data_IF_487002963434
#
_entry.id   IF_487002963434
#
_cell.length_a   1.000
_cell.length_b   1.000
_cell.length_c   1.000
_cell.angle_alpha   90.00
_cell.angle_beta   90.00
_cell.angle_gamma   90.00
#
_symmetry.space_group_name_H-M   'P 1'
#
loop_
_entity.id
_entity.type
_entity.pdbx_description
1 polymer ?
#
# COMPACT_ATOMS: atom_id res chain seq x y z
N UNK A 1 28.06 -21.44 -17.04
CA UNK A 1 26.72 -20.34 -16.58
C UNK A 1 26.52 -20.96 -15.24
N UNK A 2 25.92 -20.17 -14.64
CA UNK A 2 25.11 -20.29 -13.18
C UNK A 2 25.68 -21.75 -11.78
N UNK A 3 26.95 -20.87 -11.33
CA UNK A 3 26.96 -21.48 -9.68
C UNK A 3 25.85 -20.85 -9.18
N UNK A 4 24.87 -21.67 -8.51
CA UNK A 4 23.47 -20.95 -7.76
C UNK A 4 24.67 -20.99 -6.30
N UNK A 5 25.02 -19.89 -5.67
CA UNK A 5 25.39 -19.08 -4.52
C UNK A 5 24.37 -19.29 -4.03
N UNK A 6 24.09 -20.39 -3.39
CA UNK A 6 23.39 -20.57 -1.93
C UNK A 6 23.75 -19.73 -0.55
N UNK A 7 23.71 -18.76 -0.48
CA UNK A 7 24.54 -17.59 0.92
C UNK A 7 24.27 -18.88 2.11
N UNK A 8 25.18 -19.11 2.98
CA UNK A 8 24.55 -19.65 4.34
C UNK A 8 23.47 -18.75 5.18
N UNK A 9 22.79 -19.43 5.26
CA UNK A 9 21.78 -18.81 6.57
C UNK A 9 22.82 -19.10 7.76
N UNK A 10 22.92 -17.79 8.48
CA UNK A 10 23.59 -17.42 9.35
C UNK A 10 22.90 -17.84 10.71
N UNK A 11 23.60 -19.04 11.29
CA UNK A 11 23.14 -19.56 12.48
C UNK A 11 23.00 -18.12 13.54
N UNK A 12 21.56 -17.52 13.34
CA UNK A 12 21.02 -16.93 14.75
C UNK A 12 20.67 -18.02 14.84
N UNK A 13 20.67 -17.86 16.05
CA UNK A 13 19.83 -18.46 17.05
C UNK A 13 18.18 -18.37 16.65
N UNK A 14 17.60 -19.03 16.40
CA UNK A 14 16.07 -18.84 16.22
C UNK A 14 15.63 -19.06 17.52
N UNK A 15 14.77 -17.38 18.32
CA UNK A 15 14.92 -17.47 19.66
C UNK A 15 13.05 -18.03 19.14
N UNK A 16 13.06 -19.04 19.70
CA UNK A 16 11.49 -19.99 19.71
C UNK A 16 10.58 -18.78 19.98
N UNK A 17 9.88 -18.95 18.80
CA UNK A 17 8.03 -17.67 19.42
C UNK A 17 7.42 -18.35 20.12
N UNK A 18 6.61 -17.45 21.08
CA UNK A 18 5.85 -17.21 21.92
C UNK A 18 4.96 -18.72 21.22
N UNK A 19 4.74 -18.84 20.26
CA UNK A 19 3.93 -19.81 19.81
C UNK A 19 4.26 -21.30 19.70
N UNK A 20 5.61 -21.42 19.47
CA UNK A 20 6.08 -22.87 19.33
C UNK A 20 6.69 -22.74 20.90
N UNK A 21 6.77 -21.68 21.58
CA UNK A 21 7.16 -22.40 23.46
C UNK A 21 6.03 -22.97 23.95
N UNK A 22 4.91 -22.26 23.55
CA UNK A 22 3.53 -22.51 24.14
C UNK A 22 2.86 -24.17 23.39
N UNK A 23 3.11 -24.55 22.14
CA UNK A 23 3.24 -25.64 21.60
C UNK A 23 3.90 -26.32 22.58
N UNK A 24 5.19 -26.42 22.78
CA UNK A 24 6.21 -27.74 23.64
C UNK A 24 6.06 -27.50 24.88
N UNK A 25 5.16 -26.75 25.39
CA UNK A 25 4.39 -27.00 26.62
C UNK A 25 3.42 -27.58 26.85
N UNK A 26 2.24 -27.46 26.41
CA UNK A 26 1.01 -28.16 26.06
C UNK A 26 1.16 -29.47 25.36
N UNK A 27 2.71 -29.82 24.40
CA UNK A 27 2.71 -31.48 24.32
C UNK A 27 3.41 -32.00 25.62
N UNK A 28 4.13 -31.22 26.40
CA UNK A 28 4.77 -32.25 27.66
C UNK A 28 3.13 -32.44 28.67
N UNK A 29 2.67 -31.25 28.65
CA UNK A 29 1.27 -31.23 29.46
C UNK A 29 0.40 -32.45 29.02
N UNK A 30 -0.12 -32.55 27.58
CA UNK A 30 -0.84 -33.47 27.50
C UNK A 30 -0.11 -34.94 27.49
N UNK A 31 1.24 -34.64 27.54
CA UNK A 31 1.92 -36.22 27.68
C UNK A 31 2.16 -36.59 28.83
N UNK A 32 2.10 -36.06 29.77
CA UNK A 32 2.22 -35.94 31.28
C UNK A 32 0.96 -36.84 31.80
N UNK A 33 -0.08 -36.33 31.27
CA UNK A 33 -1.80 -36.66 31.87
C UNK A 33 -1.94 -37.37 31.08
N UNK A 34 -1.49 -38.41 29.23
CA UNK A 34 -1.51 -39.35 29.33
C UNK A 34 -1.00 -40.26 29.44
N UNK A 35 0.44 -40.63 30.66
CA UNK A 35 0.93 -40.84 31.43
C UNK A 35 0.29 -41.51 32.65
N UNK A 36 0.30 -40.18 33.63
CA UNK A 36 -0.84 -40.01 35.19
C UNK A 36 -1.74 -41.04 34.82
N UNK A 37 -2.33 -40.76 33.95
CA UNK A 37 -3.95 -41.53 33.48
C UNK A 37 -3.85 -42.79 32.84
N UNK A 38 -2.80 -43.61 32.03
CA UNK A 38 -2.34 -44.97 32.02
C UNK A 38 -2.10 -45.33 32.81
N UNK A 39 -1.56 -45.45 34.31
CA UNK A 39 -0.93 -45.61 35.44
C UNK A 39 -1.83 -45.96 36.04
N UNK A 40 -3.16 -44.88 36.30
CA UNK A 40 -4.23 -45.10 37.21
C UNK A 40 -5.13 -45.78 36.96
N UNK A 41 -5.05 -46.37 35.59
CA UNK A 41 -5.96 -47.68 35.30
C UNK A 41 -5.15 -48.94 35.10
N UNK A 42 -3.90 -48.81 34.67
CA UNK A 42 -3.45 -50.33 34.79
C UNK A 42 -3.10 -50.49 36.56
N UNK A 43 -3.65 -49.85 37.21
CA UNK A 43 -2.95 -50.01 38.91
C UNK A 43 -4.30 -51.33 38.98
N UNK A 44 -4.92 -50.87 38.78
CA UNK A 44 -6.39 -52.16 38.60
C UNK A 44 -5.98 -53.14 37.85
N UNK A 45 -5.56 -53.52 36.72
CA UNK A 45 -5.47 -54.79 35.95
C UNK A 45 -3.84 -55.09 36.95
N UNK A 46 -2.60 -54.48 37.41
CA UNK A 46 -2.13 -55.17 38.90
C UNK A 46 -2.52 -55.95 39.57
N UNK A 47 -3.41 -54.92 40.30
CA UNK A 47 -3.81 -55.81 41.74
C UNK A 47 -4.76 -56.91 41.07
N UNK A 48 -5.47 -56.62 40.09
CA UNK A 48 -6.16 -58.22 39.41
C UNK A 48 -5.45 -59.26 39.29
N UNK A 49 -4.35 -59.14 38.53
CA UNK A 49 -3.45 -60.19 38.01
C UNK A 49 -2.73 -60.85 39.39
N UNK A 50 -2.02 -60.10 40.59
CA UNK A 50 -1.89 -60.53 41.99
C UNK A 50 -2.97 -61.29 42.49
N UNK A 51 -4.17 -60.61 42.77
CA UNK A 51 -5.11 -61.71 43.12
C UNK A 51 -5.12 -63.02 42.46
N UNK A 52 -5.81 -62.67 41.27
CA UNK A 52 -5.82 -64.17 40.78
C UNK A 52 -5.08 -64.87 40.50
N UNK A 53 -3.73 -64.67 40.92
CA UNK A 53 -2.32 -65.21 40.62
C UNK A 53 -2.49 -66.25 42.12
N UNK A 54 -2.55 -65.27 43.10
CA UNK A 54 -2.84 -65.97 44.47
C UNK A 54 -4.50 -67.07 44.65
N UNK A 55 -4.86 -66.45 44.06
CA UNK A 55 -6.43 -67.21 44.48
C UNK A 55 -6.03 -68.62 43.30
N UNK A 56 -5.47 -69.10 42.64
CA UNK A 56 -5.07 -70.28 41.07
C UNK A 56 -3.77 -70.84 41.95
N UNK A 57 -2.60 -70.46 42.86
CA UNK A 57 -1.91 -70.55 44.07
C UNK A 57 -3.28 -71.60 45.30
N UNK A 58 -3.71 -71.17 45.72
CA UNK A 58 -4.62 -71.83 46.87
C UNK A 58 -5.61 -72.33 46.26
N UNK A 59 -5.95 -72.75 45.22
CA UNK A 59 -6.68 -73.58 44.47
C UNK A 59 -6.20 -74.65 43.89
N UNK A 60 -4.55 -74.49 43.00
CA UNK A 60 -3.77 -75.62 43.42
C UNK A 60 -3.36 -76.91 44.39
N UNK A 61 -3.25 -75.73 45.67
CA UNK A 61 -2.97 -76.46 46.88
C UNK A 61 -4.11 -77.09 47.47
N UNK A 62 -5.14 -76.51 47.85
CA UNK A 62 -6.32 -77.61 48.01
C UNK A 62 -6.74 -78.55 47.31
N UNK A 63 -6.61 -78.74 45.89
CA UNK A 63 -6.71 -79.42 45.00
C UNK A 63 -5.45 -80.56 45.15
N UNK A 64 -4.75 -80.47 45.53
CA UNK A 64 -3.50 -81.60 45.69
C UNK A 64 -3.95 -81.72 47.15
N UNK A 65 -3.97 -81.39 48.63
CA UNK A 65 -4.70 -81.84 49.69
C UNK A 65 -5.80 -82.74 49.39
N UNK A 66 -6.41 -82.17 48.63
CA UNK A 66 -8.27 -83.07 48.51
C UNK A 66 -7.72 -84.75 47.85
N UNK A 67 -6.84 -84.49 46.69
CA UNK A 67 -6.25 -85.40 46.31
C UNK A 67 -5.76 -86.69 46.81
N UNK A 68 -4.72 -86.15 47.83
CA UNK A 68 -4.01 -86.90 48.72
C UNK A 68 -4.93 -87.76 49.69
N UNK A 69 -5.95 -86.81 50.32
CA UNK A 69 -6.82 -86.96 51.51
C UNK A 69 -7.98 -88.48 50.14
N UNK A 70 -7.85 -88.27 49.56
CA UNK A 70 -8.86 -89.10 48.60
C UNK A 70 -8.00 -90.55 48.05
N UNK A 71 -6.83 -90.35 47.83
CA UNK A 71 -5.62 -91.23 48.01
C UNK A 71 -5.89 -92.26 49.30
N UNK A 72 -6.12 -91.82 50.38
CA UNK A 72 -5.56 -92.05 51.86
C UNK A 72 -6.54 -92.58 51.72
N UNK A 73 -8.09 -92.65 51.91
CA UNK A 73 -9.23 -93.28 51.70
C UNK A 73 -9.31 -93.97 50.85
N UNK A 74 -9.49 -94.10 49.53
CA UNK A 74 -9.18 -94.94 49.03
C UNK A 74 -8.50 -96.30 49.36
N UNK A 75 -7.09 -96.25 49.73
CA UNK A 75 -6.15 -97.05 50.47
C UNK A 75 -6.74 -98.00 51.80
N UNK A 76 -6.88 -97.33 52.80
CA UNK A 76 -7.56 -97.40 54.30
C UNK A 76 -8.93 -97.85 53.59
N UNK A 77 -9.86 -97.44 52.58
CA UNK A 77 -11.36 -98.63 52.38
C UNK A 77 -10.76 -99.55 51.54
N UNK A 78 -9.98 -99.76 50.73
CA UNK A 78 -9.44 -101.14 50.02
C UNK A 78 -9.33 -101.89 51.16
N UNK A 79 -8.51 -101.46 51.86
CA UNK A 79 -8.20 -102.53 52.90
C UNK A 79 -8.88 -103.49 53.99
N UNK A 80 -9.83 -102.03 54.64
CA UNK A 80 -10.79 -102.50 55.30
C UNK A 80 -11.92 -103.55 54.15
N UNK A 81 -12.55 -102.91 53.58
CA UNK A 81 -13.01 -103.95 52.36
C UNK A 81 -12.76 -105.29 52.16
N UNK A 82 -11.75 -105.58 52.13
CA UNK A 82 -10.69 -106.41 52.05
C UNK A 82 -10.63 -107.48 53.34
N UNK A 83 -10.46 -106.56 54.54
CA UNK A 83 -10.58 -107.66 55.70
C UNK A 83 -12.27 -108.13 56.08
N UNK A 84 -13.51 -107.17 55.79
CA UNK A 84 -14.63 -107.97 55.60
C UNK A 84 -14.47 -108.45 54.39
N UNK A 85 -14.43 -108.96 53.48
CA UNK A 85 -14.46 -110.05 52.44
C UNK A 85 -13.75 -111.22 53.15
N UNK A 86 -12.34 -111.33 53.53
CA UNK A 86 -11.95 -112.55 54.21
C UNK A 86 -12.76 -112.81 55.11
N UNK A 87 -12.66 -112.40 56.19
CA UNK A 87 -13.87 -112.60 57.42
C UNK A 87 -15.27 -113.06 56.66
N UNK A 88 -15.99 -112.87 55.67
CA UNK A 88 -17.42 -113.49 55.13
C UNK A 88 -16.82 -114.30 54.86
N UNK A 89 -15.29 -114.74 54.00
CA UNK A 89 -15.22 -116.68 53.69
C UNK A 89 -14.77 -117.51 54.76
N UNK A 90 -14.36 -117.01 55.86
CA UNK A 90 -14.15 -117.48 57.24
C UNK A 90 -15.65 -117.71 57.94
N UNK A 91 -16.58 -117.03 58.02
CA UNK A 91 -18.02 -117.51 58.19
C UNK A 91 -18.22 -118.28 57.78
N UNK A 92 -18.00 -118.47 56.66
CA UNK A 92 -18.94 -119.40 55.80
C UNK A 92 -18.70 -121.05 55.89
N UNK A 93 -17.18 -121.46 56.62
CA UNK A 93 -16.54 -122.34 57.29
C UNK A 93 -16.99 -122.90 58.29
N UNK A 94 -18.37 -121.84 59.38
CA UNK A 94 -18.44 -122.45 60.51
C UNK A 94 -19.27 -123.09 61.06
N UNK A 95 -19.13 -124.16 61.44
CA UNK A 95 -20.29 -125.34 61.78
C UNK A 95 -21.65 -124.72 62.99
N UNK A 96 -21.50 -123.78 63.43
CA UNK A 96 -21.63 -123.67 65.07
C UNK A 96 -22.84 -122.42 64.78
N UNK A 97 -24.28 -122.52 64.46
CA UNK A 97 -24.84 -121.18 64.28
C UNK A 97 -25.03 -120.45 65.82
N UNK A 98 -24.69 -119.98 66.47
CA UNK A 98 -24.43 -119.12 67.66
C UNK A 98 -23.05 -118.07 66.91
N UNK A 99 -21.96 -118.78 66.83
CA UNK A 99 -20.98 -118.28 66.38
C UNK A 99 -21.05 -117.75 65.23
N UNK A 100 -21.64 -117.99 64.44
CA UNK A 100 -21.78 -118.16 63.00
C UNK A 100 -22.67 -116.76 63.38
N UNK A 101 -24.04 -116.26 63.89
CA UNK A 101 -25.20 -115.80 64.46
C UNK A 101 -23.66 -114.36 64.76
N UNK A 102 -23.08 -114.09 65.97
CA UNK A 102 -22.10 -113.43 66.28
C UNK A 102 -21.18 -112.58 65.48
N UNK A 103 -20.66 -113.90 64.53
CA UNK A 103 -19.82 -113.34 62.97
C UNK A 103 -20.42 -112.60 62.12
N UNK A 104 -22.12 -112.54 61.93
CA UNK A 104 -22.38 -111.95 61.05
C UNK A 104 -22.87 -111.16 61.54
N UNK A 105 -23.23 -110.36 63.11
CA UNK A 105 -23.69 -109.55 63.61
C UNK A 105 -21.64 -108.14 63.43
N UNK A 106 -21.13 -108.81 63.80
CA UNK A 106 -19.87 -107.68 63.55
C UNK A 106 -19.36 -107.90 62.04
N UNK A 107 -20.10 -108.82 61.43
CA UNK A 107 -19.70 -108.19 60.07
C UNK A 107 -20.40 -107.11 59.39
N UNK A 108 -22.06 -107.53 59.99
CA UNK A 108 -22.66 -106.32 59.76
C UNK A 108 -22.04 -104.72 60.44
N UNK A 109 -21.87 -104.95 61.40
CA UNK A 109 -21.43 -103.43 62.32
C UNK A 109 -19.61 -103.23 61.18
N UNK A 110 -18.87 -103.59 61.29
CA UNK A 110 -18.34 -103.79 60.50
C UNK A 110 -18.53 -102.78 58.53
N UNK A 111 -19.69 -103.43 57.72
CA UNK A 111 -19.87 -103.22 56.20
C UNK A 111 -20.70 -101.43 56.63
N UNK A 112 -21.56 -101.32 58.18
CA UNK A 112 -22.26 -100.14 58.68
C UNK A 112 -20.91 -98.82 58.70
N UNK A 113 -19.56 -99.03 59.86
CA UNK A 113 -19.16 -98.50 60.04
C UNK A 113 -17.98 -97.91 58.41
N UNK A 114 -18.15 -99.03 57.19
CA UNK A 114 -17.31 -98.64 55.91
C UNK A 114 -18.21 -97.65 55.70
N UNK A 115 -19.83 -97.96 55.58
CA UNK A 115 -20.44 -96.93 54.53
C UNK A 115 -20.63 -95.57 55.17
N UNK A 116 -20.44 -95.64 56.69
CA UNK A 116 -20.47 -94.74 57.48
C UNK A 116 -19.22 -93.45 57.18
N UNK A 117 -17.81 -94.33 56.86
CA UNK A 117 -16.80 -93.28 56.67
C UNK A 117 -17.11 -92.92 55.45
N UNK A 118 -17.58 -93.69 54.66
CA UNK A 118 -17.65 -93.37 52.50
C UNK A 118 -18.80 -92.13 52.54
N UNK A 119 -19.89 -91.70 53.75
CA UNK A 119 -20.72 -91.06 53.76
C UNK A 119 -20.06 -90.09 54.21
N UNK A 120 -19.37 -90.01 54.86
CA UNK A 120 -19.04 -88.84 55.90
C UNK A 120 -17.75 -87.95 54.93
N UNK A 121 -17.24 -88.99 54.01
CA UNK A 121 -16.13 -88.06 52.70
C UNK A 121 -17.07 -87.67 51.85
N UNK A 122 -18.26 -87.77 51.33
CA UNK A 122 -19.10 -87.46 50.54
C UNK A 122 -19.92 -86.05 50.97
N UNK A 123 -20.09 -85.96 52.09
CA UNK A 123 -20.53 -84.77 52.77
C UNK A 123 -19.56 -84.03 53.15
N UNK A 124 -18.01 -84.54 52.94
CA UNK A 124 -16.97 -83.68 53.11
C UNK A 124 -17.37 -82.86 51.66
N UNK A 125 -17.16 -84.02 50.83
CA UNK A 125 -16.66 -83.13 49.32
C UNK A 125 -17.49 -81.97 48.86
N UNK A 126 -19.30 -82.34 49.45
CA UNK A 126 -20.28 -81.59 49.01
C UNK A 126 -20.26 -80.35 49.86
N UNK A 127 -19.87 -80.35 50.97
CA UNK A 127 -19.16 -79.25 51.93
C UNK A 127 -18.87 -78.42 51.04
N UNK A 128 -17.76 -78.83 50.82
CA UNK A 128 -16.44 -77.90 49.98
C UNK A 128 -16.95 -77.37 48.22
N UNK A 129 -17.55 -78.86 47.60
CA UNK A 129 -18.45 -78.27 46.33
C UNK A 129 -19.42 -76.78 46.51
N UNK A 130 -20.46 -76.53 47.84
CA UNK A 130 -20.97 -75.41 48.23
C UNK A 130 -20.54 -74.52 48.69
N UNK A 131 -19.30 -74.74 49.54
CA UNK A 131 -18.25 -73.64 50.07
C UNK A 131 -17.74 -72.84 48.60
N UNK A 132 -17.40 -73.71 47.57
CA UNK A 132 -16.48 -73.19 46.12
C UNK A 132 -17.73 -72.78 45.00
N UNK A 133 -19.15 -72.68 45.38
CA UNK A 133 -20.31 -72.01 44.12
C UNK A 133 -19.92 -70.44 45.57
N UNK A 134 -20.13 -70.34 46.72
CA UNK A 134 -20.01 -69.42 47.57
C UNK A 134 -19.28 -68.56 47.15
N UNK A 135 -17.97 -69.24 46.54
CA UNK A 135 -16.89 -68.59 46.21
C UNK A 135 -17.02 -68.33 45.16
N UNK A 136 -17.52 -68.84 44.21
CA UNK A 136 -17.63 -68.45 42.85
C UNK A 136 -18.58 -66.85 42.69
N UNK A 137 -19.53 -66.85 43.60
CA UNK A 137 -20.51 -65.87 43.13
C UNK A 137 -19.78 -65.05 43.85
N UNK A 138 -19.20 -64.43 44.92
CA UNK A 138 -18.32 -63.72 45.12
C UNK A 138 -17.37 -62.89 44.47
N UNK A 139 -16.63 -64.03 43.89
CA UNK A 139 -15.19 -63.75 42.82
C UNK A 139 -16.09 -62.69 41.45
N UNK A 140 -17.29 -63.71 41.21
CA UNK A 140 -17.92 -62.67 40.23
C UNK A 140 -18.59 -61.49 40.62
N UNK A 141 -19.01 -61.32 41.52
CA UNK A 141 -19.29 -59.62 41.92
C UNK A 141 -17.95 -58.87 42.42
N UNK A 142 -16.97 -59.36 42.79
CA UNK A 142 -15.93 -58.46 42.92
C UNK A 142 -15.21 -58.24 41.31
N UNK A 143 -15.29 -59.29 40.70
CA UNK A 143 -14.99 -59.24 39.24
C UNK A 143 -16.32 -58.04 38.60
N UNK A 144 -17.28 -57.90 38.75
CA UNK A 144 -17.82 -56.67 38.03
C UNK A 144 -17.76 -55.84 38.83
N UNK A 145 -17.88 -55.24 40.11
CA UNK A 145 -16.68 -53.84 40.82
C UNK A 145 -15.51 -53.48 40.58
N UNK A 146 -14.72 -54.73 40.05
CA UNK A 146 -13.50 -53.94 39.52
C UNK A 146 -13.72 -53.60 37.93
N UNK A 147 -14.47 -54.01 37.03
CA UNK A 147 -14.97 -54.00 35.62
C UNK A 147 -15.92 -52.41 35.78
N UNK A 148 -16.51 -52.12 36.56
CA UNK A 148 -17.35 -51.40 36.69
C UNK A 148 -15.87 -49.64 37.44
N UNK A 149 -14.97 -50.20 38.03
CA UNK A 149 -14.33 -49.10 38.55
C UNK A 149 -12.78 -48.78 37.42
N UNK A 150 -13.28 -50.01 36.44
CA UNK A 150 -12.06 -49.42 35.27
C UNK A 150 -13.21 -48.79 34.65
N UNK A 151 -13.74 -48.86 34.27
CA UNK A 151 -15.18 -48.04 32.99
C UNK A 151 -15.13 -47.05 33.68
N UNK A 152 -15.11 -46.86 35.00
CA UNK A 152 -14.89 -45.22 35.62
C UNK A 152 -14.03 -44.71 35.36
N UNK A 153 -12.95 -45.37 35.45
CA UNK A 153 -10.85 -44.58 35.85
C UNK A 153 -11.08 -44.05 34.16
N UNK A 154 -11.42 -45.04 33.15
CA UNK A 154 -11.31 -44.91 31.51
C UNK A 154 -11.91 -43.77 30.84
N UNK A 155 -13.23 -43.68 31.29
CA UNK A 155 -14.13 -42.89 31.33
C UNK A 155 -13.84 -41.24 31.71
N UNK A 156 -13.37 -41.36 32.95
CA UNK A 156 -13.07 -39.97 33.45
C UNK A 156 -11.47 -39.37 33.01
N UNK A 157 -10.24 -40.75 32.66
CA UNK A 157 -9.46 -40.25 31.80
C UNK A 157 -9.60 -39.81 30.86
N UNK A 158 -10.80 -40.24 29.97
CA UNK A 158 -11.10 -39.59 28.57
C UNK A 158 -11.63 -38.13 28.58
N UNK A 159 -12.46 -37.91 29.41
CA UNK A 159 -13.38 -36.72 29.99
C UNK A 159 -11.97 -35.50 30.46
N UNK A 160 -10.83 -35.90 31.25
CA UNK A 160 -9.85 -35.14 31.60
C UNK A 160 -8.62 -34.74 30.63
N UNK A 161 -8.57 -35.79 29.68
CA UNK A 161 -7.67 -35.55 28.50
C UNK A 161 -8.42 -34.88 27.46
N UNK A 162 -9.63 -34.60 27.08
CA UNK A 162 -10.38 -33.76 26.09
C UNK A 162 -10.64 -32.27 26.70
N UNK A 163 -10.99 -32.41 27.91
CA UNK A 163 -10.99 -31.14 28.85
C UNK A 163 -9.56 -30.19 28.86
N UNK A 164 -8.39 -30.87 28.86
CA UNK A 164 -6.93 -30.33 29.00
C UNK A 164 -6.81 -30.23 27.37
N UNK A 165 -7.28 -30.90 26.44
CA UNK A 165 -6.67 -30.71 25.02
C UNK A 165 -7.68 -29.65 24.75
N UNK A 166 -8.85 -29.45 25.32
CA UNK A 166 -9.59 -27.78 25.14
C UNK A 166 -8.80 -26.85 25.38
N UNK A 167 -8.38 -27.11 26.79
CA UNK A 167 -7.40 -26.36 27.04
C UNK A 167 -6.42 -25.44 26.76
N UNK A 168 -5.51 -26.64 26.28
CA UNK A 168 -4.46 -26.01 25.24
C UNK A 168 -4.46 -25.59 24.01
N UNK A 169 -5.62 -26.43 23.42
CA UNK A 169 -5.56 -25.20 22.55
C UNK A 169 -5.94 -24.02 22.02
N UNK A 170 -6.86 -23.88 23.31
CA UNK A 170 -7.29 -22.05 23.72
C UNK A 170 -5.96 -21.28 24.00
N UNK A 171 -4.99 -22.02 24.79
CA UNK A 171 -3.97 -21.36 25.06
C UNK A 171 -2.87 -21.34 23.76
N UNK A 172 -2.38 -22.29 22.72
CA UNK A 172 -2.14 -22.31 21.39
C UNK A 172 -2.75 -21.37 20.74
N UNK A 173 -3.68 -21.35 20.39
CA UNK A 173 -4.42 -19.94 19.85
C UNK A 173 -4.28 -18.43 20.36
N UNK A 174 -4.60 -18.73 21.58
CA UNK A 174 -4.47 -17.15 22.46
C UNK A 174 -2.88 -16.63 22.10
N UNK A 175 -1.93 -17.74 22.15
CA UNK A 175 -0.56 -17.60 21.91
C UNK A 175 -0.37 -17.45 20.44
N UNK A 176 -0.19 -17.44 19.39
CA UNK A 176 -0.54 -17.25 18.22
C UNK A 176 -0.84 -15.84 17.55
N UNK A 177 -2.68 -15.73 18.05
CA UNK A 177 -3.28 -14.66 18.32
C UNK A 177 -2.45 -13.22 19.15
N UNK A 178 -1.65 -13.31 19.84
CA UNK A 178 -0.54 -12.89 20.49
C UNK A 178 0.55 -12.05 19.25
N UNK A 179 1.16 -13.37 18.75
CA UNK A 179 2.32 -13.57 18.01
C UNK A 179 1.63 -12.47 16.99
N UNK A 180 0.78 -12.83 16.34
CA UNK A 180 0.25 -11.70 15.15
C UNK A 180 -0.09 -10.43 15.21
N UNK A 181 -0.54 -10.51 16.48
CA UNK A 181 -0.74 -9.03 17.27
C UNK A 181 0.34 -7.86 17.24
N UNK A 182 1.86 -8.97 17.58
CA UNK A 182 2.93 -8.11 18.18
C UNK A 182 3.40 -8.06 16.85
N UNK A 183 3.53 -8.51 15.66
CA UNK A 183 3.70 -8.17 14.13
C UNK A 183 3.10 -7.52 13.91
N UNK A 184 2.07 -7.14 13.77
CA UNK A 184 0.53 -6.00 13.34
C UNK A 184 1.53 -4.68 14.04
N UNK A 185 1.25 -5.03 15.35
CA UNK A 185 2.13 -3.51 16.31
C UNK A 185 3.25 -2.96 15.32
N UNK A 186 4.46 -4.11 15.27
CA UNK A 186 5.65 -3.51 15.08
C UNK A 186 5.15 -3.35 13.50
N UNK A 187 5.11 -4.00 12.50
CA UNK A 187 4.80 -3.28 11.60
C UNK A 187 4.22 -1.75 11.08
N UNK A 188 3.26 -1.56 11.86
CA UNK A 188 2.44 -0.58 12.15
C UNK A 188 3.14 1.01 12.59
N UNK A 189 3.84 0.62 13.43
CA UNK A 189 4.91 1.51 13.93
C UNK A 189 5.85 1.80 13.09
N UNK A 190 6.87 1.16 12.42
CA UNK A 190 7.63 0.98 11.19
C UNK A 190 7.31 1.86 10.38
N UNK A 191 5.51 1.66 9.67
CA UNK A 191 5.10 2.18 8.66
C UNK A 191 4.65 3.96 8.74
N UNK A 192 4.50 4.12 10.52
CA UNK A 192 3.69 5.41 10.74
C UNK A 192 5.36 6.36 11.12
N UNK A 193 6.75 5.56 11.47
CA UNK A 193 8.23 6.00 11.12
C UNK A 193 8.16 6.87 9.81
N UNK A 194 8.39 5.31 8.96
CA UNK A 194 8.47 5.53 7.43
C UNK A 194 7.71 6.99 6.92
N UNK A 195 6.35 6.90 7.56
CA UNK A 195 5.38 8.38 6.98
C UNK A 195 6.09 9.65 7.34
N UNK A 196 6.35 9.46 8.66
CA UNK A 196 6.65 10.52 9.72
C UNK A 196 8.27 11.15 8.78
N UNK A 197 9.18 10.24 8.36
CA UNK A 197 10.21 10.93 7.75
C UNK A 197 9.88 11.23 6.58
N UNK A 198 8.89 10.73 5.57
CA UNK A 198 8.55 11.02 4.02
C UNK A 198 8.18 12.45 4.72
N UNK A 199 7.06 13.00 5.40
CA UNK A 199 6.49 14.44 5.54
C UNK A 199 7.62 15.15 6.21
N UNK A 200 8.62 14.45 6.82
CA UNK A 200 9.93 16.01 7.25
C UNK A 200 10.69 15.80 5.82
N UNK A 201 11.00 15.02 4.70
CA UNK A 201 11.87 15.32 3.25
C UNK A 201 10.23 15.86 2.45
N UNK A 202 9.07 15.53 2.18
CA UNK A 202 8.27 16.50 1.66
C UNK A 202 8.42 18.13 2.33
N UNK A 203 8.35 18.17 3.55
CA UNK A 203 8.08 19.85 4.12
C UNK A 203 9.55 20.46 3.94
N UNK A 204 10.71 19.73 4.25
CA UNK A 204 11.97 20.19 3.37
C UNK A 204 12.68 20.61 2.14
N UNK A 205 11.97 19.72 1.32
CA UNK A 205 11.45 20.00 0.18
C UNK A 205 11.00 21.80 -0.53
N UNK A 206 9.37 20.92 -0.02
CA UNK A 206 9.07 23.06 -0.10
C UNK A 206 9.20 24.13 0.53
N UNK A 207 10.59 23.69 1.51
CA UNK A 207 11.40 24.48 2.10
C UNK A 207 12.31 25.18 1.40
N UNK A 208 12.84 24.49 0.34
CA UNK A 208 13.70 24.61 -0.51
C UNK A 208 13.12 25.23 -1.90
N UNK A 209 12.39 24.99 -2.37
CA UNK A 209 11.36 25.20 -3.40
C UNK A 209 10.90 26.73 -2.91
N UNK A 210 10.22 27.33 -1.94
CA UNK A 210 9.93 28.31 -1.07
C UNK A 210 11.33 29.34 -1.34
N UNK A 211 12.37 28.99 -0.81
CA UNK A 211 13.41 29.73 -0.95
C UNK A 211 14.08 30.26 -2.48
N UNK A 212 14.24 28.92 -2.71
CA UNK A 212 14.68 29.53 -4.50
C UNK A 212 13.97 30.41 -5.46
N UNK A 213 12.42 30.38 -5.06
CA UNK A 213 11.21 31.07 -5.63
C UNK A 213 11.71 32.21 -4.92
N UNK A 214 11.73 32.89 -3.49
CA UNK A 214 11.79 34.25 -2.81
C UNK A 214 13.66 34.37 -3.35
N UNK A 215 14.24 33.77 -3.51
CA UNK A 215 15.98 34.50 -4.31
C UNK A 215 15.78 34.84 -5.89
N UNK A 216 15.01 33.89 -6.74
CA UNK A 216 14.69 34.54 -8.01
C UNK A 216 13.91 35.43 -8.05
N UNK A 217 12.56 35.83 -7.12
CA UNK A 217 11.91 37.04 -6.83
C UNK A 217 12.81 38.48 -6.48
N UNK A 218 13.84 38.00 -5.36
CA UNK A 218 14.58 38.84 -5.25
C UNK A 218 15.42 39.68 -6.20
N UNK A 219 16.13 38.71 -7.63
CA UNK A 219 16.81 39.04 -8.03
C UNK A 219 15.78 39.35 -9.58
N UNK A 220 14.58 39.34 -9.74
CA UNK A 220 13.87 40.15 -10.54
C UNK A 220 13.82 40.98 -10.26
N UNK A 221 13.73 41.84 -8.98
CA UNK A 221 13.43 43.29 -8.55
C UNK A 221 14.39 44.04 -8.38
N UNK A 222 15.47 43.38 -8.15
CA UNK A 222 16.67 44.16 -8.07
C UNK A 222 17.15 44.08 -9.66
N UNK A 223 16.90 43.63 -10.61
CA UNK A 223 16.98 43.91 -11.93
C UNK A 223 15.97 44.90 -12.33
N UNK A 224 14.85 44.88 -12.15
CA UNK A 224 13.56 45.91 -12.01
C UNK A 224 14.16 46.95 -11.71
N UNK A 225 15.00 47.45 -10.94
CA UNK A 225 15.89 48.20 -9.86
C UNK A 225 16.45 49.31 -10.91
N UNK A 226 17.80 48.17 -11.44
CA UNK A 226 18.50 48.89 -12.40
C UNK A 226 18.08 49.34 -13.44
N UNK A 227 17.19 48.39 -14.34
CA UNK A 227 16.04 48.65 -15.01
C UNK A 227 15.66 50.31 -15.24
N UNK A 228 15.20 50.62 -14.11
CA UNK A 228 14.36 51.97 -13.82
C UNK A 228 16.06 53.20 -13.68
N UNK A 229 16.98 52.60 -12.76
CA UNK A 229 17.76 53.89 -12.59
C UNK A 229 18.55 53.98 -14.08
N UNK A 230 19.05 52.92 -14.82
CA UNK A 230 19.16 53.36 -16.23
C UNK A 230 18.57 54.14 -17.10
N UNK A 231 16.85 54.28 -17.05
CA UNK A 231 15.66 54.78 -17.58
C UNK A 231 15.90 55.97 -17.42
N UNK A 232 15.88 56.57 -15.63
CA UNK A 232 16.22 57.38 -14.86
C UNK A 232 17.36 58.41 -15.42
N UNK A 233 18.82 58.03 -15.90
CA UNK A 233 20.09 58.31 -16.41
C UNK A 233 19.56 59.21 -17.79
N UNK A 234 18.94 58.06 -18.23
CA UNK A 234 18.84 58.46 -20.12
C UNK A 234 17.47 59.48 -20.07
N UNK A 235 16.76 59.45 -19.29
CA UNK A 235 15.51 60.90 -18.91
C UNK A 235 16.28 61.88 -18.52
N UNK A 236 17.24 61.64 -17.53
CA UNK A 236 18.03 63.23 -16.93
C UNK A 236 18.80 63.69 -18.00
N UNK A 237 19.64 62.65 -18.92
CA UNK A 237 20.42 62.97 -20.71
C UNK A 237 19.50 63.50 -21.24
N UNK A 238 18.49 63.06 -21.61
CA UNK A 238 17.55 63.78 -22.89
C UNK A 238 17.10 65.51 -22.20
N UNK A 239 16.30 65.01 -20.95
CA UNK A 239 16.15 66.37 -20.60
C UNK A 239 17.38 67.26 -20.89
N UNK A 240 18.27 67.31 -19.97
CA UNK A 240 18.98 68.63 -20.49
C UNK A 240 19.52 68.24 -21.34
N UNK A 241 20.00 67.51 -22.69
CA UNK A 241 20.21 67.63 -23.80
C UNK A 241 18.93 68.86 -24.57
N UNK A 242 17.29 68.30 -24.05
CA UNK A 242 16.35 69.43 -24.08
C UNK A 242 16.77 71.03 -24.03
N UNK A 243 17.34 70.85 -22.89
CA UNK A 243 17.51 72.62 -22.37
C UNK A 243 18.45 73.45 -23.08
N UNK A 244 19.62 72.16 -23.32
CA UNK A 244 20.38 72.79 -24.03
C UNK A 244 20.43 73.27 -25.53
N UNK A 245 19.80 72.66 -26.26
CA UNK A 245 18.48 72.81 -27.35
C UNK A 245 18.01 73.96 -27.60
N UNK A 246 16.79 74.19 -26.48
CA UNK A 246 15.72 74.98 -26.18
C UNK A 246 16.80 76.50 -26.23
N UNK A 247 18.07 76.37 -25.08
CA UNK A 247 18.84 77.95 -25.11
C UNK A 247 19.57 78.29 -26.45
N UNK A 248 19.84 77.02 -26.89
CA UNK A 248 20.80 77.19 -28.54
C UNK A 248 19.35 77.76 -29.40
N UNK A 249 18.58 77.58 -29.43
CA UNK A 249 17.66 78.30 -30.20
C UNK A 249 16.86 79.32 -29.87
N UNK A 250 17.07 79.61 -28.60
CA UNK A 250 16.87 81.10 -27.89
C UNK A 250 18.23 82.01 -28.22
N UNK A 251 19.31 81.27 -28.12
CA UNK A 251 20.83 82.10 -28.89
C UNK A 251 20.50 82.81 -30.04
N UNK A 252 20.17 81.69 -31.10
CA UNK A 252 19.84 82.25 -32.80
C UNK A 252 18.91 83.09 -32.87
N UNK A 253 18.09 83.02 -32.07
CA UNK A 253 16.37 84.08 -32.14
C UNK A 253 17.15 85.74 -31.84
N UNK A 254 17.75 85.47 -30.76
CA UNK A 254 18.61 86.75 -30.19
C UNK A 254 19.19 87.51 -31.80
N UNK A 255 20.52 86.43 -32.03
CA UNK A 255 21.38 86.66 -32.99
C UNK A 255 20.76 86.97 -34.32
N UNK A 256 19.57 86.51 -34.91
CA UNK A 256 18.57 86.51 -35.92
C UNK A 256 17.98 87.91 -35.83
N UNK A 257 17.32 88.22 -34.49
CA UNK A 257 16.79 89.51 -34.38
C UNK A 257 17.92 90.83 -34.29
N UNK A 258 19.01 90.75 -33.95
CA UNK A 258 19.88 91.40 -33.95
C UNK A 258 20.41 91.56 -35.55
N UNK A 259 20.49 90.80 -36.29
CA UNK A 259 20.70 91.17 -37.52
C UNK A 259 20.08 91.69 -38.51
N UNK A 260 18.71 91.28 -38.17
CA UNK A 260 17.50 91.66 -38.95
C UNK A 260 17.29 93.07 -38.66
N UNK A 261 17.67 93.91 -37.13
CA UNK A 261 17.67 95.42 -36.72
C UNK A 261 18.53 96.12 -37.59
N UNK A 262 20.11 95.62 -37.80
CA UNK A 262 20.88 95.78 -38.61
C UNK A 262 20.61 95.74 -40.10
N UNK A 263 20.04 94.69 -40.63
CA UNK A 263 19.45 95.20 -42.07
C UNK A 263 18.47 96.01 -42.28
N UNK A 264 17.13 96.46 -41.14
CA UNK A 264 16.81 97.42 -41.41
C UNK A 264 17.31 98.43 -41.47
N UNK A 265 18.73 98.63 -40.52
CA UNK A 265 19.42 99.96 -40.44
C UNK A 265 20.05 100.41 -41.70
N UNK A 266 20.78 99.14 -42.30
CA UNK A 266 21.52 99.80 -43.69
C UNK A 266 20.45 100.12 -44.68
N UNK A 267 19.18 99.43 -44.58
CA UNK A 267 18.04 99.86 -45.63
C UNK A 267 17.85 101.04 -45.38
N UNK A 268 17.39 101.13 -44.29
CA UNK A 268 17.37 102.61 -43.89
C UNK A 268 18.04 103.90 -44.49
N UNK A 269 19.58 103.68 -44.28
CA UNK A 269 20.52 104.17 -44.85
C UNK A 269 20.49 104.36 -46.09
N UNK A 270 20.83 103.37 -46.66
CA UNK A 270 20.59 102.89 -48.51
C UNK A 270 19.61 104.13 -48.84
N UNK A 271 18.11 103.69 -48.61
CA UNK A 271 17.14 104.65 -49.13
C UNK A 271 17.37 106.04 -48.53
N UNK A 272 17.84 106.73 -47.62
CA UNK A 272 18.02 108.30 -47.64
C UNK A 272 19.57 108.33 -48.32
N UNK A 273 20.31 107.81 -49.34
CA UNK A 273 21.62 107.68 -49.79
C UNK A 273 20.87 107.64 -51.20
N UNK A 274 19.81 106.76 -51.64
CA UNK A 274 18.94 106.86 -52.69
C UNK A 274 17.98 108.08 -53.00
N UNK A 275 17.16 108.66 -51.94
CA UNK A 275 16.85 110.20 -51.68
C UNK A 275 17.60 111.03 -52.12
N UNK A 276 18.40 111.25 -51.32
CA UNK A 276 19.93 112.06 -52.02
C UNK A 276 20.46 112.45 -52.99
N UNK A 277 20.99 110.67 -53.82
CA UNK A 277 21.03 110.64 -54.99
C UNK A 277 20.12 111.12 -55.86
N UNK A 278 18.69 110.88 -55.72
CA UNK A 278 17.18 111.35 -56.33
C UNK A 278 17.27 112.57 -56.57
N UNK A 279 17.64 113.69 -55.41
CA UNK A 279 17.64 114.89 -55.40
C UNK A 279 18.90 115.16 -56.31
N UNK A 280 19.96 114.83 -56.40
CA UNK A 280 20.91 115.12 -56.94
C UNK A 280 20.68 114.89 -58.37
N UNK A 281 20.88 113.50 -58.80
CA UNK A 281 19.96 113.04 -60.17
C UNK A 281 19.22 114.25 -60.85
N UNK A 282 17.80 114.21 -60.07
CA UNK A 282 17.45 114.92 -60.94
C UNK A 282 17.32 116.28 -61.04
N UNK A 283 18.36 116.95 -59.82
CA UNK A 283 19.04 118.27 -60.22
C UNK A 283 20.00 118.04 -61.32
N UNK A 284 20.57 117.24 -61.97
CA UNK A 284 21.05 116.90 -63.21
C UNK A 284 20.27 117.46 -64.07
N UNK A 285 19.65 116.56 -64.05
CA UNK A 285 18.57 115.90 -65.40
C UNK A 285 17.90 117.49 -65.64
N UNK A 286 17.40 118.82 -64.27
CA UNK A 286 17.08 119.90 -64.63
C UNK A 286 18.59 120.46 -65.38
N UNK A 287 19.81 120.70 -65.29
CA UNK A 287 20.56 121.02 -65.91
C UNK A 287 20.75 120.89 -67.23
N UNK A 288 20.47 119.41 -67.80
CA UNK A 288 20.26 118.79 -69.03
C UNK A 288 19.37 118.92 -69.78
N UNK A 289 18.17 119.13 -68.82
CA UNK A 289 16.81 120.12 -69.82
C UNK A 289 17.09 121.25 -69.95
N UNK A 290 17.54 122.39 -69.31
CA UNK A 290 18.13 123.22 -69.71
C UNK A 290 19.29 123.54 -70.62
N UNK A 291 20.39 122.88 -70.79
CA UNK A 291 21.46 122.79 -71.96
C UNK A 291 20.38 122.33 -72.93
N UNK A 292 19.46 122.15 -73.39
CA UNK A 292 18.59 121.10 -74.33
C UNK A 292 17.82 122.25 -74.96
N UNK A 293 17.63 123.26 -74.26
CA UNK A 293 16.78 124.74 -75.07
C UNK A 293 17.39 125.50 -75.89
N UNK A 294 18.51 125.57 -75.43
CA UNK A 294 19.46 126.79 -76.49
C UNK A 294 19.93 126.53 -77.50
N UNK A 295 19.83 125.34 -78.38
CA UNK A 295 20.79 124.61 -79.51
C UNK A 295 19.87 124.27 -80.18
N UNK A 296 19.23 125.30 -81.48
CA UNK A 296 19.08 125.46 -82.46
C UNK A 296 17.71 124.23 -83.47
N UNK A 297 17.40 124.32 -84.25
CA UNK A 297 16.26 124.39 -85.52
C UNK A 297 16.78 123.76 -86.73
N UNK A 298 16.25 122.58 -87.39
CA UNK A 298 16.00 122.26 -88.78
C UNK A 298 16.40 120.60 -89.20
N UNK A 299 15.43 120.29 -89.93
CA UNK A 299 15.89 119.24 -90.66
C UNK A 299 16.14 117.66 -90.15
N UNK A 300 14.55 116.95 -90.60
CA UNK A 300 14.36 116.25 -91.84
C UNK A 300 14.80 114.90 -91.71
N UNK A 301 14.22 114.04 -91.71
CA UNK A 301 14.08 112.27 -92.36
C UNK A 301 14.76 110.98 -91.76
N UNK A 302 14.14 110.03 -92.01
CA UNK A 302 14.82 108.42 -92.14
C UNK A 302 14.44 107.18 -91.13
N UNK A 303 13.41 106.99 -90.20
CA UNK A 303 13.23 105.51 -90.68
C UNK A 303 14.22 103.87 -90.09
N UNK A 304 13.79 103.25 -89.18
CA UNK A 304 13.61 101.57 -89.25
C UNK A 304 13.12 100.97 -88.45
N UNK A 305 12.81 99.96 -89.06
CA UNK A 305 11.31 99.53 -87.89
C UNK A 305 12.83 97.93 -87.65
N UNK A 306 12.08 96.30 -86.34
CA UNK A 306 11.81 96.20 -85.18
C UNK A 306 12.52 94.88 -84.78
N UNK A 307 12.12 94.35 -84.05
CA UNK A 307 12.12 93.15 -83.50
C UNK A 307 11.82 92.57 -81.80
N UNK A 308 11.75 91.40 -81.34
CA UNK A 308 10.58 90.47 -81.44
C UNK A 308 11.26 89.00 -81.13
N UNK A 309 10.76 88.21 -80.33
CA UNK A 309 9.83 87.17 -79.67
C UNK A 309 11.10 86.21 -79.10
N UNK A 310 10.63 84.99 -78.22
CA UNK A 310 10.45 83.81 -77.89
C UNK A 310 10.47 83.59 -76.66
N UNK A 311 9.90 82.61 -76.01
CA UNK A 311 8.55 81.93 -76.54
C UNK A 311 9.03 80.04 -75.79
N UNK A 312 8.50 79.50 -75.92
CA UNK A 312 8.13 78.08 -75.22
C UNK A 312 8.21 77.27 -73.95
N UNK A 313 8.17 76.01 -73.05
CA UNK A 313 7.13 75.69 -74.16
C UNK A 313 7.06 73.74 -73.07
N UNK A 314 5.95 73.50 -72.95
CA UNK A 314 6.83 71.67 -72.77
C UNK A 314 5.23 71.18 -71.47
N UNK A 315 4.34 70.12 -71.80
CA UNK A 315 3.20 69.52 -71.31
C UNK A 315 2.96 68.15 -70.78
N UNK A 316 2.44 67.57 -70.27
CA UNK A 316 1.84 66.33 -70.32
C UNK A 316 2.58 64.80 -70.10
N UNK A 317 1.74 64.45 -69.21
CA UNK A 317 1.14 63.04 -68.80
C UNK A 317 1.92 61.52 -68.85
N UNK A 318 1.67 60.88 -68.04
CA UNK A 318 1.12 59.37 -68.47
C UNK A 318 0.79 58.75 -66.73
N UNK A 319 -0.29 57.67 -67.13
CA UNK A 319 -0.74 56.86 -66.15
C UNK A 319 -0.01 55.76 -66.38
N UNK A 320 -0.39 55.01 -65.02
CA UNK A 320 -0.33 53.48 -64.99
C UNK A 320 -1.38 53.28 -63.49
N UNK A 321 -2.11 51.84 -63.89
CA UNK A 321 -2.56 51.00 -62.35
C UNK A 321 -2.22 49.52 -62.26
N UNK A 322 -1.64 49.64 -60.85
CA UNK A 322 -1.36 48.53 -60.65
C UNK A 322 -2.89 48.03 -59.30
N UNK A 323 -3.45 46.85 -59.09
CA UNK A 323 -3.66 46.13 -58.44
C UNK A 323 -2.96 44.82 -58.15
N UNK A 324 -3.15 44.64 -56.80
CA UNK A 324 -2.59 43.26 -56.06
C UNK A 324 -3.96 42.76 -54.96
N UNK A 325 -3.99 42.14 -55.07
CA UNK A 325 -4.96 41.12 -54.05
C UNK A 325 -3.69 39.91 -53.41
N UNK A 326 -4.02 40.05 -52.37
CA UNK A 326 -3.81 38.88 -50.96
C UNK A 326 -4.80 38.66 -50.03
N UNK A 327 -5.16 37.08 -50.11
CA UNK A 327 -5.92 36.65 -49.06
C UNK A 327 -5.45 35.61 -48.19
N UNK A 328 -5.35 35.73 -46.92
CA UNK A 328 -5.02 34.50 -45.56
C UNK A 328 -6.40 34.25 -44.91
N UNK A 329 -6.49 33.08 -44.99
CA UNK A 329 -7.26 32.77 -44.07
C UNK A 329 -6.50 31.57 -42.50
N UNK A 330 -7.24 31.86 -41.30
CA UNK A 330 -6.77 31.01 -40.22
C UNK A 330 -8.20 30.66 -39.77
N UNK A 331 -7.82 29.53 -39.58
CA UNK A 331 -8.66 28.62 -38.88
C UNK A 331 -8.44 28.14 -37.74
N UNK A 332 -9.47 28.69 -36.44
CA UNK A 332 -9.20 27.60 -35.41
C UNK A 332 -9.71 26.80 -34.96
N UNK A 333 -9.51 25.78 -34.37
CA UNK A 333 -10.46 24.67 -34.36
C UNK A 333 -10.42 24.83 -32.82
N UNK A 334 -11.56 24.76 -32.02
CA UNK A 334 -12.02 24.04 -30.27
C UNK A 334 -12.65 22.83 -30.48
N UNK A 335 -11.70 21.76 -30.07
CA UNK A 335 -11.75 20.35 -29.36
C UNK A 335 -12.14 20.87 -28.28
N UNK A 336 -13.12 19.90 -27.81
CA UNK A 336 -13.75 19.46 -26.34
C UNK A 336 -13.73 17.82 -26.59
N UNK A 337 -13.05 17.57 -25.61
CA UNK A 337 -12.96 16.13 -25.10
C UNK A 337 -13.61 15.59 -24.29
N UNK A 338 -14.29 14.59 -24.13
CA UNK A 338 -15.10 14.35 -22.58
C UNK A 338 -14.69 12.57 -22.64
N UNK A 339 -14.02 12.39 -21.81
CA UNK A 339 -13.53 10.56 -21.17
C UNK A 339 -13.95 10.18 -20.01
N UNK A 340 -15.16 9.25 -20.08
CA UNK A 340 -15.66 8.45 -19.35
C UNK A 340 -15.22 6.99 -19.19
N UNK A 341 -14.13 7.13 -17.78
CA UNK A 341 -13.53 5.64 -17.55
C UNK A 341 -14.71 4.66 -16.73
N UNK A 342 -15.29 3.33 -17.04
CA UNK A 342 -15.96 2.21 -17.08
C UNK A 342 -14.99 1.05 -16.86
N UNK A 343 -13.97 0.54 -15.60
CA UNK A 343 -13.82 -0.98 -15.49
C UNK A 343 -12.75 -1.50 -16.50
N UNK A 344 -11.74 -0.45 -16.63
CA UNK A 344 -10.99 -0.73 -17.51
C UNK A 344 -10.64 -0.13 -19.01
N UNK A 345 -11.72 0.01 -20.11
CA UNK A 345 -11.91 0.56 -21.12
C UNK A 345 -11.96 1.78 -20.86
N UNK A 346 -11.24 2.65 -22.10
CA UNK A 346 -11.48 4.24 -22.10
C UNK A 346 -12.28 4.31 -23.92
N UNK A 347 -13.43 4.63 -23.55
CA UNK A 347 -13.92 5.44 -25.24
C UNK A 347 -14.10 7.18 -25.19
N UNK A 348 -13.47 7.53 -26.05
CA UNK A 348 -13.70 9.12 -26.49
C UNK A 348 -14.21 9.17 -27.70
N UNK A 349 -15.37 10.28 -27.13
CA UNK A 349 -15.95 10.99 -28.58
C UNK A 349 -15.85 12.15 -28.73
N UNK A 350 -15.62 12.77 -29.68
CA UNK A 350 -15.44 14.29 -30.27
C UNK A 350 -16.47 14.88 -31.18
N UNK A 351 -16.77 15.72 -30.63
CA UNK A 351 -17.83 16.74 -31.13
C UNK A 351 -17.47 18.09 -32.14
N UNK A 352 -17.17 18.52 -33.32
CA UNK A 352 -17.05 19.63 -33.30
C UNK A 352 -17.63 20.07 -34.13
N UNK A 353 -17.45 21.72 -33.90
CA UNK A 353 -18.55 22.78 -34.49
C UNK A 353 -17.98 23.56 -35.13
N UNK A 354 -18.29 24.23 -35.83
CA UNK A 354 -17.40 25.30 -36.73
C UNK A 354 -18.42 26.20 -37.26
N UNK A 355 -17.88 27.68 -36.53
CA UNK A 355 -19.09 28.90 -37.31
C UNK A 355 -18.16 29.55 -38.01
N UNK A 356 -18.62 29.98 -39.39
CA UNK A 356 -17.54 30.85 -39.99
C UNK A 356 -18.69 32.27 -39.76
N UNK A 357 -18.33 33.12 -39.43
CA UNK A 357 -18.62 35.21 -39.56
C UNK A 357 -17.61 35.56 -40.31
N UNK A 358 -18.71 36.16 -41.57
CA UNK A 358 -17.90 36.97 -42.44
C UNK A 358 -18.57 38.59 -42.24
N UNK A 359 -17.18 39.36 -42.14
CA UNK A 359 -17.54 40.82 -41.68
C UNK A 359 -16.70 41.36 -43.02
N UNK A 360 -17.90 41.93 -43.54
CA UNK A 360 -17.80 42.87 -45.18
C UNK A 360 -17.64 44.15 -44.52
N UNK A 361 -16.35 45.26 -44.68
CA UNK A 361 -16.35 46.40 -44.38
C UNK A 361 -16.02 46.80 -45.89
N UNK A 362 -16.67 48.17 -46.34
CA UNK A 362 -16.31 48.21 -47.83
C UNK A 362 -16.29 49.87 -47.55
N UNK A 363 -14.96 50.43 -47.46
CA UNK A 363 -14.72 51.93 -47.64
C UNK A 363 -14.20 52.09 -49.07
N UNK A 364 -15.39 53.61 -49.60
CA UNK A 364 -15.18 53.40 -51.33
C UNK A 364 -14.97 55.32 -50.77
N UNK A 365 -13.29 55.82 -51.61
CA UNK A 365 -13.58 57.49 -51.80
C UNK A 365 -13.21 57.97 -52.97
N UNK A 366 -13.86 58.49 -53.96
CA UNK A 366 -13.99 58.80 -55.29
C UNK A 366 -13.80 60.30 -55.15
N UNK A 367 -12.89 61.07 -55.86
CA UNK A 367 -12.70 62.29 -55.99
C UNK A 367 -11.92 62.23 -57.34
N UNK A 368 -12.64 62.96 -58.35
CA UNK A 368 -12.52 63.50 -59.59
C UNK A 368 -13.45 64.51 -60.66
N UNK A 369 -13.57 64.77 -61.43
CA UNK A 369 -12.40 65.72 -62.02
C UNK A 369 -12.88 67.22 -61.70
N UNK A 370 -12.06 68.08 -62.73
CA UNK A 370 -12.48 69.58 -63.01
C UNK A 370 -10.91 70.53 -62.68
N UNK A 371 -10.39 70.89 -63.97
CA UNK A 371 -10.59 71.41 -65.18
C UNK A 371 -10.80 72.41 -65.45
N UNK A 372 -9.53 73.45 -65.70
CA UNK A 372 -9.37 74.27 -66.93
C UNK A 372 -8.35 74.93 -66.57
N UNK A 373 -7.60 74.76 -67.77
CA UNK A 373 -7.08 75.56 -68.85
C UNK A 373 -6.09 77.06 -68.78
N UNK A 374 -5.36 77.17 -69.30
CA UNK A 374 -5.10 77.60 -70.48
C UNK A 374 -3.79 77.99 -71.31
N UNK A 375 -2.76 77.54 -71.92
CA UNK A 375 -3.24 76.57 -73.58
C UNK A 375 -2.18 76.10 -73.22
#
# INVERSE_FOLDING_TARGET
MNQHHVQPRTELEEKRSCSQLQLEASEQRLFRLSWDGAELVTNVERALISREAERRQQEAQARRDRIEKLQAEAQEGQEHFEMISRTWCASETSNVPHELHGALCNQQQECLKFIGRKNHVIDELRQELNMRDESCVQCLKQQAEDITLIIERAEHRTQDMMLAQQEELENIEKAFEKERQDVLLANKQEWEQRMKSLKKCEEEHTRKLARHAEEHQQAMDELRYEEFEDLAEVRTRLLTNIQVLEEQMQQIQVEFQMNQDKLDYNLYVLQKQDQENNVICSQQKRKSNRLCIEMQQSTIYLSYKPIRHGAGDGVLHSCVCVCVCVCVCVCVCVCVCVCVCVWGVCVCVCVCVCVCVCVCVCVCVCVCPGHNLTI
#
